data_IF_655177178300
#
_entry.id   IF_655177178300
#
_cell.length_a   1.000
_cell.length_b   1.000
_cell.length_c   1.000
_cell.angle_alpha   90.00
_cell.angle_beta   90.00
_cell.angle_gamma   90.00
#
_symmetry.space_group_name_H-M   'P 1'
#
loop_
_entity.id
_entity.type
_entity.pdbx_description
1 polymer ?
#
# COMPACT_ATOMS: atom_id res chain seq x y z
N UNK A 1 1.87 9.46 8.38
CA UNK A 1 2.08 7.92 8.54
C UNK A 1 2.59 6.98 7.10
N UNK A 2 2.13 7.30 5.91
CA UNK A 2 2.91 6.79 4.40
C UNK A 2 4.16 6.95 4.53
N UNK A 3 4.73 8.11 4.71
CA UNK A 3 5.97 8.83 4.11
C UNK A 3 6.98 8.69 5.30
N UNK A 4 6.22 8.20 6.71
CA UNK A 4 7.07 7.84 7.74
C UNK A 4 7.79 5.90 7.83
N UNK A 5 6.61 5.75 6.77
CA UNK A 5 6.87 4.38 6.20
C UNK A 5 7.66 4.01 5.41
N UNK A 6 7.43 4.79 3.99
CA UNK A 6 8.08 4.80 3.27
C UNK A 6 9.64 4.76 3.96
N UNK A 7 10.07 6.07 4.77
CA UNK A 7 11.28 6.42 4.95
C UNK A 7 11.79 5.21 6.16
N UNK A 8 11.00 4.69 6.67
CA UNK A 8 11.98 3.50 7.53
C UNK A 8 12.10 2.23 6.67
N UNK A 9 11.53 1.85 5.75
CA UNK A 9 11.50 1.23 4.92
C UNK A 9 12.25 0.94 3.81
N UNK A 10 12.60 1.92 3.28
CA UNK A 10 13.19 2.64 2.12
C UNK A 10 14.72 1.26 1.26
N UNK A 11 15.52 1.36 2.72
CA UNK A 11 16.50 0.22 2.85
C UNK A 11 16.18 -1.30 2.74
N UNK A 12 14.99 -1.66 3.56
CA UNK A 12 14.70 -3.31 2.68
C UNK A 12 13.91 -3.09 1.57
N UNK A 13 13.32 -2.39 1.06
CA UNK A 13 12.55 -2.15 -0.34
C UNK A 13 13.68 -1.75 -1.26
N UNK A 14 14.43 -1.22 -1.30
CA UNK A 14 15.85 -1.13 -2.58
C UNK A 14 16.37 -2.21 -2.22
N UNK A 15 16.92 -3.12 -1.08
CA UNK A 15 17.25 -4.45 -1.52
C UNK A 15 16.50 -5.51 -1.62
N UNK A 16 15.22 -5.68 -1.20
CA UNK A 16 14.20 -6.65 -1.77
C UNK A 16 14.17 -6.17 -3.39
N UNK A 17 14.25 -4.99 -3.86
CA UNK A 17 14.02 -4.48 -5.85
C UNK A 17 15.00 -5.89 -5.93
N UNK A 18 16.57 -5.23 -5.17
CA UNK A 18 17.53 -6.03 -6.26
C UNK A 18 17.38 -7.54 -5.48
N UNK A 19 17.10 -8.15 -5.32
CA UNK A 19 17.00 -9.37 -4.65
C UNK A 19 16.34 -10.51 -5.33
N UNK A 20 14.84 -9.88 -5.57
CA UNK A 20 13.57 -9.98 -6.48
C UNK A 20 14.24 -9.81 -8.22
N UNK A 21 14.73 -8.60 -8.28
CA UNK A 21 15.14 -8.52 -10.10
C UNK A 21 16.26 -9.79 -10.27
N UNK A 22 17.51 -10.36 -9.54
CA UNK A 22 18.33 -11.29 -9.13
C UNK A 22 17.51 -12.57 -9.54
N UNK A 23 16.27 -12.66 -8.85
CA UNK A 23 15.72 -13.96 -8.74
C UNK A 23 15.35 -14.09 -10.00
N UNK A 24 14.36 -13.13 -10.43
CA UNK A 24 13.75 -13.10 -11.69
C UNK A 24 14.86 -13.55 -13.05
N UNK A 25 15.74 -12.57 -12.94
CA UNK A 25 16.40 -13.37 -14.02
C UNK A 25 17.42 -14.67 -14.33
N UNK A 26 17.53 -15.00 -12.58
CA UNK A 26 17.85 -16.26 -12.32
C UNK A 26 17.23 -17.51 -13.01
N UNK A 27 15.79 -17.41 -12.79
CA UNK A 27 14.94 -18.31 -13.21
C UNK A 27 14.96 -18.20 -14.78
N UNK A 28 14.29 -16.81 -15.66
CA UNK A 28 14.49 -16.12 -16.52
C UNK A 28 15.57 -17.01 -17.37
N UNK A 29 16.66 -16.83 -17.13
CA UNK A 29 17.76 -17.59 -17.97
C UNK A 29 17.82 -19.00 -17.73
N UNK A 30 17.72 -19.93 -16.72
CA UNK A 30 17.45 -21.36 -16.78
C UNK A 30 16.73 -21.70 -17.66
N UNK A 31 15.05 -21.22 -17.74
CA UNK A 31 14.00 -21.32 -18.32
C UNK A 31 14.31 -20.96 -19.67
N UNK A 32 15.02 -20.13 -20.33
CA UNK A 32 16.01 -19.67 -21.83
C UNK A 32 16.64 -20.38 -22.49
N UNK A 33 17.79 -21.13 -21.32
CA UNK A 33 18.44 -22.56 -21.23
C UNK A 33 17.51 -23.78 -22.06
N UNK A 34 16.66 -24.22 -21.24
CA UNK A 34 15.94 -24.98 -21.55
C UNK A 34 15.16 -24.94 -22.66
N UNK A 35 14.72 -23.68 -23.08
CA UNK A 35 14.46 -23.70 -24.52
C UNK A 35 15.27 -23.85 -26.17
N UNK A 36 16.25 -23.73 -25.44
CA UNK A 36 17.20 -24.07 -26.61
C UNK A 36 17.42 -25.55 -27.07
N UNK A 37 17.48 -26.05 -28.52
CA UNK A 37 17.28 -27.73 -28.51
C UNK A 37 19.05 -28.35 -28.49
N UNK A 38 18.87 -29.64 -27.85
CA UNK A 38 20.24 -29.48 -27.69
C UNK A 38 21.26 -30.26 -28.76
N UNK A 39 22.23 -29.59 -28.38
CA UNK A 39 23.90 -30.23 -28.68
C UNK A 39 24.11 -31.43 -28.49
N UNK A 40 24.86 -32.33 -29.06
CA UNK A 40 25.35 -34.28 -28.55
C UNK A 40 25.31 -34.39 -27.31
N UNK A 41 25.89 -32.97 -26.64
CA UNK A 41 26.03 -33.85 -25.03
C UNK A 41 24.81 -33.44 -24.08
N UNK A 42 24.17 -34.00 -23.84
CA UNK A 42 22.82 -33.84 -23.60
C UNK A 42 22.56 -34.09 -22.34
N UNK A 43 23.12 -35.72 -21.67
CA UNK A 43 22.59 -36.16 -20.11
C UNK A 43 22.73 -35.65 -19.13
N UNK A 44 23.76 -35.61 -19.04
CA UNK A 44 24.17 -35.00 -17.46
C UNK A 44 24.14 -33.32 -17.73
N UNK A 45 23.97 -32.90 -18.46
CA UNK A 45 23.24 -31.53 -18.63
C UNK A 45 21.82 -30.72 -18.59
N UNK A 46 21.28 -32.32 -18.77
CA UNK A 46 19.64 -32.14 -18.13
C UNK A 46 19.21 -32.22 -16.92
N UNK A 47 20.25 -32.88 -16.43
CA UNK A 47 19.85 -33.11 -14.59
C UNK A 47 20.57 -31.99 -13.94
N UNK A 48 21.49 -31.59 -14.48
CA UNK A 48 22.30 -30.29 -14.00
C UNK A 48 20.80 -29.18 -13.74
N UNK A 49 20.74 -29.03 -15.18
CA UNK A 49 19.64 -28.12 -15.81
C UNK A 49 18.39 -28.13 -14.66
N UNK A 50 17.85 -29.29 -14.80
CA UNK A 50 16.55 -29.41 -13.55
C UNK A 50 16.74 -29.15 -12.37
N UNK A 51 17.96 -29.59 -11.85
CA UNK A 51 18.36 -28.81 -10.47
C UNK A 51 18.47 -27.43 -10.19
N UNK A 52 19.16 -26.50 -11.25
CA UNK A 52 19.24 -25.32 -11.32
C UNK A 52 18.12 -24.66 -11.65
N UNK A 53 16.86 -25.57 -12.71
CA UNK A 53 15.61 -25.05 -12.47
C UNK A 53 14.42 -24.88 -10.68
N UNK A 54 15.00 -25.93 -10.06
CA UNK A 54 14.51 -25.96 -8.95
C UNK A 54 14.90 -25.45 -8.17
N UNK A 55 16.16 -24.70 -8.01
CA UNK A 55 17.09 -23.82 -7.19
C UNK A 55 16.47 -22.74 -7.28
N UNK A 56 16.11 -22.10 -8.62
CA UNK A 56 15.73 -20.87 -9.23
C UNK A 56 14.80 -20.23 -8.74
N UNK A 57 13.90 -21.53 -8.81
CA UNK A 57 12.28 -21.33 -8.07
C UNK A 57 12.33 -21.51 -6.68
N UNK A 58 13.15 -22.02 -6.18
CA UNK A 58 12.70 -21.70 -4.67
C UNK A 58 13.38 -20.26 -4.30
N UNK A 59 14.34 -20.03 -5.17
CA UNK A 59 15.21 -18.68 -4.42
C UNK A 59 14.16 -17.23 -5.54
N UNK A 60 13.34 -17.48 -6.35
CA UNK A 60 11.77 -17.04 -6.38
C UNK A 60 11.07 -16.17 -5.68
N UNK A 61 10.68 -17.91 -5.38
CA UNK A 61 9.27 -18.14 -4.30
C UNK A 61 10.15 -17.29 -2.69
N UNK A 62 10.79 -17.74 -2.05
CA UNK A 62 11.95 -17.14 -1.60
C UNK A 62 11.59 -15.14 -1.56
N UNK A 63 12.29 -14.73 -2.40
CA UNK A 63 11.99 -13.33 -3.13
C UNK A 63 10.82 -12.90 -3.05
N UNK A 64 9.45 -13.42 -3.48
CA UNK A 64 8.35 -13.53 -3.76
C UNK A 64 7.45 -13.12 -2.35
N UNK A 65 8.03 -13.99 -1.38
CA UNK A 65 7.70 -14.19 0.10
C UNK A 65 7.25 -13.10 0.82
N UNK A 66 9.55 -12.12 0.85
CA UNK A 66 9.80 -11.00 1.63
C UNK A 66 9.28 -10.22 1.01
N UNK A 67 9.26 -10.06 -0.43
CA UNK A 67 8.18 -8.82 -1.45
C UNK A 67 6.94 -8.62 -0.73
N UNK A 68 5.70 -9.92 -0.59
CA UNK A 68 4.79 -9.90 -0.13
C UNK A 68 4.47 -9.55 1.56
N UNK A 69 5.90 -10.12 2.46
CA UNK A 69 5.65 -9.51 3.53
C UNK A 69 5.81 -7.89 3.28
N UNK A 70 6.78 -7.46 2.81
CA UNK A 70 6.65 -5.84 2.71
C UNK A 70 5.65 -4.84 1.99
N UNK A 71 4.73 -5.56 1.66
CA UNK A 71 3.68 -4.91 0.99
C UNK A 71 2.97 -4.77 1.90
N UNK A 72 2.75 -5.86 2.81
CA UNK A 72 1.73 -6.20 4.13
C UNK A 72 1.44 -4.63 4.89
N UNK A 73 2.37 -3.75 5.07
CA UNK A 73 2.54 -2.57 5.61
C UNK A 73 2.34 -1.75 4.62
N UNK A 74 2.65 -1.74 3.48
CA UNK A 74 2.24 -0.55 2.02
C UNK A 74 0.50 -1.07 1.56
N UNK A 75 0.10 -1.94 1.50
CA UNK A 75 -1.14 -1.90 0.92
C UNK A 75 -2.21 -1.75 1.59
N UNK A 76 -2.58 -2.00 2.61
CA UNK A 76 -3.38 -1.01 3.85
C UNK A 76 -3.60 0.52 3.14
N UNK A 77 -2.27 1.06 3.48
CA UNK A 77 -2.03 2.43 3.03
C UNK A 77 -2.31 3.14 1.96
N UNK A 78 -1.25 2.30 0.97
CA UNK A 78 -1.85 2.38 -0.61
C UNK A 78 -3.66 2.01 -0.98
N UNK A 79 -3.95 1.61 -0.34
CA UNK A 79 -5.55 1.24 -0.29
C UNK A 79 -6.65 2.40 0.26
N UNK A 80 -6.34 2.72 1.15
CA UNK A 80 -7.03 3.75 1.61
C UNK A 80 -6.52 5.35 1.13
N UNK A 81 -5.47 5.37 0.37
CA UNK A 81 -4.93 6.84 -0.29
C UNK A 81 -5.47 6.95 -1.18
N UNK A 82 -6.03 5.57 -2.24
CA UNK A 82 -6.12 5.37 -3.71
C UNK A 82 -7.42 6.39 -3.54
N UNK A 83 -8.88 5.92 -2.58
CA UNK A 83 -10.29 6.38 -2.32
C UNK A 83 -9.98 8.23 -2.39
N UNK A 84 -8.67 8.91 -2.01
CA UNK A 84 -9.03 10.53 -1.98
C UNK A 84 -7.61 11.05 -2.35
N UNK A 85 -6.52 9.99 -3.44
CA UNK A 85 -5.66 10.42 -4.54
C UNK A 85 -5.57 9.56 -5.62
N UNK A 86 -5.59 10.10 -7.15
CA UNK A 86 -5.40 9.25 -8.11
C UNK A 86 -4.60 8.77 -8.38
N UNK A 87 -3.25 9.00 -7.73
CA UNK A 87 -1.79 8.60 -7.99
C UNK A 87 -2.12 7.52 -7.21
N UNK A 88 -2.27 7.52 -6.43
CA UNK A 88 -2.06 6.18 -5.38
C UNK A 88 -3.29 5.24 -5.85
N UNK A 89 -4.28 5.60 -6.82
CA UNK A 89 -5.23 4.34 -7.25
C UNK A 89 -4.72 3.91 -8.28
N UNK A 90 -3.88 5.34 -9.28
CA UNK A 90 -3.19 4.44 -9.96
C UNK A 90 -1.83 3.66 -10.38
N UNK A 91 -0.79 3.80 -8.90
CA UNK A 91 0.01 2.87 -8.99
C UNK A 91 -0.80 1.80 -8.07
N UNK A 92 -1.47 2.06 -7.94
CA UNK A 92 -2.49 0.45 -7.13
C UNK A 92 -2.44 -0.31 -8.66
N UNK A 93 -3.44 0.09 -9.54
CA UNK A 93 -3.43 -0.39 -11.05
C UNK A 93 -2.62 -1.24 -11.31
N UNK A 94 -1.19 -0.26 -11.74
CA UNK A 94 -0.22 -0.77 -12.52
C UNK A 94 0.77 -1.96 -11.56
N UNK A 95 0.57 -1.51 -10.24
CA UNK A 95 0.99 -2.53 -9.39
C UNK A 95 0.65 -3.97 -9.42
N UNK A 96 -0.94 -3.91 -9.41
CA UNK A 96 -1.67 -5.27 -9.69
C UNK A 96 -1.30 -5.82 -10.89
N UNK A 97 -1.68 -5.19 -11.94
CA UNK A 97 -1.54 -5.61 -13.78
C UNK A 97 -0.25 -5.97 -14.50
N UNK A 98 0.35 -4.76 -13.97
CA UNK A 98 1.92 -4.77 -14.20
C UNK A 98 2.84 -5.44 -13.58
N UNK A 99 2.62 -6.24 -12.62
CA UNK A 99 3.71 -6.85 -11.81
C UNK A 99 3.05 -8.04 -10.67
N UNK A 100 2.27 -7.60 -10.00
CA UNK A 100 1.44 -8.61 -9.22
C UNK A 100 1.10 -9.88 -9.84
N UNK A 101 0.13 -9.46 -10.84
CA UNK A 101 -0.60 -10.45 -11.33
C UNK A 101 0.05 -11.77 -12.42
N UNK A 102 0.99 -10.94 -13.18
CA UNK A 102 2.06 -11.44 -13.76
C UNK A 102 3.06 -12.47 -12.97
N UNK A 103 3.21 -11.88 -12.26
CA UNK A 103 4.07 -12.85 -11.18
C UNK A 103 3.50 -13.81 -10.37
N UNK A 104 3.07 -13.75 -9.89
CA UNK A 104 1.60 -15.01 -9.43
C UNK A 104 1.46 -15.64 -10.47
N UNK A 105 1.45 -15.70 -11.74
CA UNK A 105 0.74 -16.51 -12.73
C UNK A 105 2.20 -17.48 -12.78
N UNK A 106 3.43 -16.26 -13.26
CA UNK A 106 4.54 -16.79 -13.77
C UNK A 106 4.83 -18.33 -12.85
N UNK A 107 4.44 -17.83 -11.54
CA UNK A 107 5.07 -18.89 -9.99
C UNK A 107 4.33 -19.87 -10.40
N UNK A 108 2.88 -19.83 -10.37
CA UNK A 108 1.98 -20.70 -10.39
C UNK A 108 2.50 -21.45 -11.55
N UNK A 109 2.55 -21.07 -12.79
CA UNK A 109 3.04 -22.27 -13.63
C UNK A 109 4.57 -22.63 -13.71
N UNK A 110 5.59 -22.37 -12.59
CA UNK A 110 6.66 -22.90 -12.63
C UNK A 110 6.13 -24.11 -11.75
N UNK A 111 5.32 -24.09 -11.01
CA UNK A 111 5.03 -24.94 -9.89
C UNK A 111 3.96 -26.11 -10.41
N UNK A 112 3.91 -26.12 -11.92
CA UNK A 112 2.88 -26.67 -12.78
C UNK A 112 3.31 -28.49 -12.79
N UNK A 113 2.81 -29.50 -13.14
CA UNK A 113 3.19 -30.67 -13.74
C UNK A 113 3.69 -30.50 -15.02
N UNK A 114 2.48 -29.76 -16.06
CA UNK A 114 2.64 -29.53 -17.53
C UNK A 114 2.90 -28.18 -17.69
N UNK A 115 4.38 -27.57 -17.59
CA UNK A 115 4.37 -26.27 -17.91
C UNK A 115 4.34 -25.57 -19.15
N UNK A 116 3.48 -24.46 -19.34
CA UNK A 116 3.82 -23.88 -20.64
C UNK A 116 4.66 -22.91 -20.62
N UNK A 117 6.26 -23.20 -20.89
CA UNK A 117 7.34 -22.48 -20.79
C UNK A 117 7.20 -21.33 -21.69
N UNK A 118 6.70 -21.04 -22.99
CA UNK A 118 6.50 -19.68 -23.40
C UNK A 118 5.06 -18.79 -22.55
N UNK A 119 3.96 -19.21 -22.07
CA UNK A 119 3.65 -18.50 -21.38
C UNK A 119 4.51 -18.14 -20.03
N UNK A 120 4.94 -18.95 -19.30
CA UNK A 120 5.61 -18.58 -18.23
C UNK A 120 7.00 -17.29 -18.35
N UNK A 121 8.27 -17.90 -19.72
CA UNK A 121 8.51 -16.66 -20.06
C UNK A 121 7.92 -15.08 -20.39
N UNK A 122 6.70 -15.59 -21.47
CA UNK A 122 5.96 -13.90 -21.26
C UNK A 122 5.21 -13.43 -20.19
N UNK A 123 5.12 -13.89 -19.06
CA UNK A 123 4.67 -13.40 -17.88
C UNK A 123 5.78 -13.02 -16.95
N UNK A 124 7.17 -13.31 -16.78
CA UNK A 124 8.38 -13.14 -16.43
C UNK A 124 9.16 -12.00 -17.24
N UNK A 125 8.72 -11.75 -18.70
CA UNK A 125 9.14 -10.74 -19.02
C UNK A 125 8.18 -9.57 -18.82
N UNK A 126 7.05 -9.83 -18.80
CA UNK A 126 6.25 -8.54 -18.34
C UNK A 126 6.61 -8.07 -16.92
N UNK A 127 6.87 -8.73 -16.16
CA UNK A 127 7.42 -8.40 -14.55
C UNK A 127 8.67 -7.71 -14.28
N UNK A 128 9.81 -8.52 -15.75
CA UNK A 128 11.01 -7.28 -15.22
C UNK A 128 11.16 -6.35 -16.05
N UNK A 129 10.26 -6.12 -16.88
CA UNK A 129 10.02 -4.90 -17.54
C UNK A 129 9.92 -3.68 -16.75
N UNK A 130 8.66 -4.45 -16.17
CA UNK A 130 8.33 -3.18 -15.03
C UNK A 130 8.62 -2.96 -13.44
N UNK A 131 9.30 -3.80 -13.14
CA UNK A 131 10.03 -3.87 -11.65
C UNK A 131 10.49 -2.73 -11.40
N UNK A 132 11.53 -1.86 -11.93
CA UNK A 132 12.06 -0.91 -11.92
C UNK A 132 10.70 -0.06 -11.71
N UNK A 133 9.91 -0.02 -12.21
CA UNK A 133 9.28 1.55 -12.01
C UNK A 133 8.05 1.21 -11.02
N UNK A 134 7.78 0.05 -10.61
CA UNK A 134 6.94 -0.16 -9.72
C UNK A 134 7.83 0.32 -8.66
N UNK A 135 9.06 -0.12 -8.20
CA UNK A 135 9.51 0.62 -6.92
C UNK A 135 10.52 1.73 -6.85
N UNK A 136 10.21 2.56 -7.74
CA UNK A 136 10.64 3.82 -8.11
C UNK A 136 9.06 4.16 -7.95
N UNK A 137 7.63 4.11 -7.96
CA UNK A 137 6.66 4.07 -8.11
C UNK A 137 6.07 4.44 -6.86
N UNK A 138 6.71 3.40 -6.20
CA UNK A 138 6.22 3.92 -4.34
C UNK A 138 7.20 4.44 -3.90
N UNK A 139 8.21 4.88 -4.50
CA UNK A 139 8.97 6.36 -3.93
C UNK A 139 8.26 7.56 -4.11
N UNK A 140 8.37 8.08 -5.26
CA UNK A 140 7.68 8.67 -5.81
C UNK A 140 6.42 9.37 -5.54
N UNK A 141 5.71 8.87 -5.24
CA UNK A 141 4.39 8.99 -4.14
C UNK A 141 4.90 9.65 -3.10
N UNK A 142 5.70 9.03 -2.14
CA UNK A 142 6.15 9.74 -0.96
C UNK A 142 6.81 11.04 -1.01
N UNK A 143 7.56 11.76 -2.41
CA UNK A 143 8.35 12.67 -2.50
C UNK A 143 7.00 13.98 -3.03
N UNK A 144 5.96 13.02 -4.05
CA UNK A 144 4.94 14.46 -4.79
C UNK A 144 3.81 14.68 -3.72
N UNK A 145 4.39 13.78 -2.47
CA UNK A 145 2.98 14.12 -1.45
C UNK A 145 3.57 15.04 -0.20
N UNK A 146 4.59 14.49 -0.32
CA UNK A 146 5.49 15.57 0.36
C UNK A 146 5.53 17.50 -0.12
N UNK A 147 6.09 17.51 -2.00
CA UNK A 147 5.67 18.59 -2.50
C UNK A 147 4.61 18.84 -2.43
N UNK A 148 3.36 18.50 -2.65
CA UNK A 148 1.62 18.80 -2.49
C UNK A 148 2.05 19.61 -1.01
N UNK A 149 2.47 19.16 0.08
CA UNK A 149 2.47 19.75 1.37
C UNK A 149 3.43 21.15 1.86
N UNK A 150 4.40 20.88 0.53
CA UNK A 150 5.28 22.26 0.61
C UNK A 150 4.46 23.51 -0.30
N UNK A 151 3.21 22.97 -1.20
CA UNK A 151 3.27 24.10 -2.07
C UNK A 151 1.49 24.61 -1.49
N UNK A 152 1.02 24.22 -0.31
CA UNK A 152 0.09 25.36 0.52
C UNK A 152 1.09 26.00 1.08
N UNK A 153 0.52 27.68 0.53
CA UNK A 153 1.22 28.63 1.41
C UNK A 153 0.86 29.17 2.62
N UNK A 154 1.11 28.25 3.69
CA UNK A 154 1.05 29.14 4.85
C UNK A 154 2.22 29.98 5.82
N UNK A 155 1.21 31.10 5.60
CA UNK A 155 2.43 32.14 6.05
C UNK A 155 2.61 31.78 7.89
N UNK A 156 3.63 31.93 8.65
CA UNK A 156 4.29 32.73 9.58
C UNK A 156 3.52 31.49 11.27
N UNK A 157 4.67 30.94 11.72
CA UNK A 157 5.59 31.53 12.80
C UNK A 157 6.37 29.77 13.86
N UNK A 158 6.99 29.84 14.01
CA UNK A 158 7.37 28.55 14.83
C UNK A 158 7.80 29.09 16.35
N UNK A 159 7.48 27.84 17.02
CA UNK A 159 8.03 27.48 18.20
C UNK A 159 7.13 26.21 18.63
N UNK A 160 7.69 25.08 18.65
CA UNK A 160 8.07 24.45 20.45
C UNK A 160 8.34 23.17 20.54
N UNK A 161 9.67 23.14 20.40
CA UNK A 161 10.38 21.44 20.55
C UNK A 161 10.10 20.38 21.78
N UNK A 162 10.63 19.41 21.34
CA UNK A 162 10.80 18.30 22.60
C UNK A 162 9.32 17.40 22.73
N UNK A 163 9.91 16.01 22.52
CA UNK A 163 9.63 14.38 23.38
C UNK A 163 8.64 14.12 24.49
N UNK A 164 7.64 13.21 23.70
CA UNK A 164 7.63 12.03 24.54
C UNK A 164 6.84 10.95 24.16
N UNK A 165 7.82 10.15 23.80
CA UNK A 165 6.90 8.92 23.78
C UNK A 165 6.85 7.96 25.19
N UNK A 166 5.66 7.08 25.49
CA UNK A 166 5.63 6.62 26.69
C UNK A 166 6.17 4.90 26.79
N UNK A 167 7.52 4.58 26.54
CA UNK A 167 7.35 3.03 26.49
C UNK A 167 6.86 2.22 27.36
N UNK A 168 5.99 1.33 26.60
CA UNK A 168 5.55 0.29 27.71
C UNK A 168 6.68 -0.75 28.21
N UNK A 169 6.17 -1.19 29.65
CA UNK A 169 7.40 -2.17 30.33
C UNK A 169 7.55 -3.62 29.30
N UNK A 170 8.83 -3.94 29.76
CA UNK A 170 8.96 -5.42 29.28
C UNK A 170 8.13 -6.82 29.72
N UNK A 171 7.44 -7.26 29.37
CA UNK A 171 6.93 -8.54 30.14
C UNK A 171 5.09 -9.13 29.34
N UNK A 172 5.43 -8.41 27.95
CA UNK A 172 4.23 -8.88 27.41
C UNK A 172 5.14 -9.75 26.02
N UNK A 173 5.50 -10.68 26.22
CA UNK A 173 5.77 -11.81 24.90
C UNK A 173 5.18 -12.77 24.96
N UNK A 174 4.46 -13.26 23.70
CA UNK A 174 3.26 -14.33 23.53
C UNK A 174 2.73 -15.10 24.19
N UNK A 175 1.35 -15.10 24.23
CA UNK A 175 0.40 -15.89 23.41
C UNK A 175 -1.10 -15.47 23.36
N UNK A 176 -1.13 -15.93 21.84
CA UNK A 176 -2.54 -16.73 21.50
C UNK A 176 -2.39 -16.92 19.70
N UNK A 177 -3.88 -17.35 19.69
CA UNK A 177 -2.95 -18.67 18.43
C UNK A 177 -4.29 -18.27 17.09
N UNK A 178 -3.82 -18.13 16.21
CA UNK A 178 -4.81 -18.06 14.99
C UNK A 178 -6.07 -18.20 15.52
N UNK A 179 -6.60 -16.93 14.94
CA UNK A 179 -8.02 -16.95 14.85
C UNK A 179 -7.88 -15.80 13.41
N UNK A 180 -8.26 -16.62 12.27
CA UNK A 180 -9.27 -16.05 11.23
C UNK A 180 -10.50 -15.53 11.53
N UNK A 181 -10.41 -14.43 11.98
CA UNK A 181 -11.89 -13.80 12.03
C UNK A 181 -11.58 -12.23 11.42
N UNK A 182 -12.02 -12.42 10.38
CA UNK A 182 -12.54 -11.07 9.50
C UNK A 182 -13.61 -10.07 10.67
N UNK A 183 -12.47 -9.04 11.37
CA UNK A 183 -13.29 -8.13 11.97
C UNK A 183 -13.93 -7.46 10.84
N UNK A 184 -14.79 -7.67 10.58
CA UNK A 184 -15.87 -6.44 9.60
C UNK A 184 -15.74 -5.23 10.07
N UNK A 185 -14.68 -4.44 9.73
CA UNK A 185 -14.50 -3.09 9.80
C UNK A 185 -15.67 -2.54 10.50
N UNK A 186 -16.03 -1.83 11.71
CA UNK A 186 -16.89 -1.18 12.09
C UNK A 186 -17.32 -0.09 11.16
N UNK A 187 -17.90 -0.03 10.33
CA UNK A 187 -18.03 1.16 8.97
C UNK A 187 -18.71 2.12 10.31
N UNK A 188 -19.48 1.63 11.23
CA UNK A 188 -19.89 2.74 11.59
C UNK A 188 -18.45 3.57 12.92
N UNK A 189 -17.71 3.20 12.95
CA UNK A 189 -16.72 3.74 13.63
C UNK A 189 -15.69 4.27 12.48
N UNK A 190 -15.43 3.72 11.65
CA UNK A 190 -14.87 4.38 10.06
C UNK A 190 -15.57 5.59 9.75
N UNK A 191 -17.26 5.62 9.60
CA UNK A 191 -17.25 6.63 9.43
C UNK A 191 -17.55 7.31 10.27
N UNK A 192 -17.09 7.51 11.40
CA UNK A 192 -17.42 8.45 13.08
C UNK A 192 -16.34 9.19 12.56
N UNK A 193 -14.83 8.31 12.31
CA UNK A 193 -13.67 8.81 12.22
C UNK A 193 -13.12 9.95 11.35
N UNK A 194 -14.42 9.34 10.02
CA UNK A 194 -14.22 10.54 8.63
C UNK A 194 -14.97 12.07 8.78
N UNK A 195 -15.92 11.16 9.67
CA UNK A 195 -16.44 13.11 10.39
C UNK A 195 -15.71 13.76 11.06
N UNK A 196 -15.10 13.35 11.97
CA UNK A 196 -14.19 14.12 13.00
C UNK A 196 -13.13 14.32 12.26
N UNK A 197 -12.36 13.98 11.15
CA UNK A 197 -11.39 14.53 10.30
C UNK A 197 -11.77 15.58 9.52
N UNK A 198 -13.25 15.43 9.16
CA UNK A 198 -13.75 16.50 8.34
C UNK A 198 -13.84 17.54 8.80
N UNK A 199 -14.21 17.65 10.03
CA UNK A 199 -14.55 18.50 10.94
C UNK A 199 -13.15 19.79 11.45
N UNK A 200 -12.41 18.81 11.89
CA UNK A 200 -11.37 19.35 12.10
C UNK A 200 -10.42 20.20 10.70
N UNK A 201 -10.41 19.35 9.70
CA UNK A 201 -9.69 19.62 8.43
C UNK A 201 -10.58 21.33 7.77
N UNK A 202 -11.92 21.78 8.42
CA UNK A 202 -12.53 22.87 7.90
C UNK A 202 -13.83 22.01 6.82
N UNK A 203 -13.82 21.02 6.69
CA UNK A 203 -14.38 20.55 5.74
C UNK A 203 -15.96 20.26 5.81
N UNK A 204 -16.61 20.99 5.11
CA UNK A 204 -18.42 21.19 5.61
C UNK A 204 -19.09 19.81 5.00
N UNK A 205 -20.05 19.28 5.47
CA UNK A 205 -20.75 18.26 5.25
C UNK A 205 -22.19 18.84 4.12
N UNK A 206 -21.95 19.58 3.32
CA UNK A 206 -22.44 20.44 2.45
C UNK A 206 -22.26 19.61 1.17
N UNK A 207 -23.11 19.42 0.05
CA UNK A 207 -22.73 18.92 -1.01
C UNK A 207 -22.02 19.29 -1.83
N UNK A 208 -20.88 20.47 -1.72
CA UNK A 208 -19.50 20.64 -2.22
C UNK A 208 -18.33 20.01 -0.97
N UNK A 209 -17.68 18.78 -1.13
CA UNK A 209 -16.49 18.23 -0.18
C UNK A 209 -15.37 19.24 -0.70
N UNK A 210 -15.41 20.14 -1.04
CA UNK A 210 -13.78 20.58 -1.60
C UNK A 210 -13.81 22.21 -0.88
N UNK A 211 -15.15 22.57 -0.75
CA UNK A 211 -15.06 23.83 0.41
C UNK A 211 -14.25 23.64 1.61
N UNK A 212 -13.66 24.25 2.24
CA UNK A 212 -12.51 24.64 3.33
C UNK A 212 -12.66 25.49 3.89
N UNK A 213 -13.69 25.47 5.06
CA UNK A 213 -14.07 26.84 5.28
C UNK A 213 -13.18 27.23 6.98
N UNK A 214 -12.74 28.31 6.86
CA UNK A 214 -11.80 29.10 8.10
C UNK A 214 -12.06 28.68 9.61
N UNK A 215 -11.63 28.30 10.49
CA UNK A 215 -11.91 28.79 11.59
C UNK A 215 -12.88 29.88 11.70
N UNK A 216 -13.38 31.06 11.78
CA UNK A 216 -13.97 32.01 12.42
C UNK A 216 -14.93 31.52 11.13
N UNK A 217 -15.44 31.01 10.16
CA UNK A 217 -16.48 31.00 9.14
C UNK A 217 -17.34 29.63 10.11
N UNK A 218 -16.11 28.70 10.64
CA UNK A 218 -16.79 27.68 10.78
C UNK A 218 -17.46 28.01 12.27
N UNK A 219 -17.05 28.69 13.15
CA UNK A 219 -17.47 29.06 14.74
C UNK A 219 -19.27 29.99 14.27
N UNK A 220 -18.53 30.67 13.22
CA UNK A 220 -20.31 31.60 13.31
C UNK A 220 -21.03 30.78 12.04
N UNK A 221 -20.47 29.84 11.37
CA UNK A 221 -21.72 29.23 11.10
C UNK A 221 -22.62 28.09 12.46
N UNK A 222 -21.41 27.45 13.09
CA UNK A 222 -22.08 26.44 14.38
C UNK A 222 -22.82 27.80 15.36
N UNK A 223 -22.82 28.91 15.34
CA UNK A 223 -23.56 29.85 16.25
C UNK A 223 -24.90 30.01 15.76
N UNK A 224 -24.09 30.06 14.36
CA UNK A 224 -25.97 30.76 13.78
C UNK A 224 -27.05 29.77 13.70
N UNK A 225 -26.56 28.37 13.91
CA UNK A 225 -26.99 26.85 13.35
C UNK A 225 -27.80 26.73 15.30
N UNK A 226 -26.83 26.89 16.34
CA UNK A 226 -26.99 26.63 17.17
C UNK A 226 -27.79 27.45 17.91
N UNK A 227 -28.30 28.74 17.52
CA UNK A 227 -29.05 30.02 17.89
C UNK A 227 -30.21 30.19 17.00
N UNK A 228 -30.31 29.28 16.10
CA UNK A 228 -31.59 29.13 14.88
C UNK A 228 -33.14 29.01 15.39
N UNK A 229 -34.57 29.68 16.05
CA UNK A 229 -35.21 29.26 16.53
C UNK A 229 -35.68 28.19 15.96
N UNK A 230 -35.73 28.03 14.24
CA UNK A 230 -36.51 27.32 13.64
C UNK A 230 -35.51 25.79 13.90
N UNK A 231 -34.20 25.79 14.07
CA UNK A 231 -33.94 24.57 14.50
C UNK A 231 -34.17 24.10 16.38
N UNK A 232 -34.27 24.92 16.95
CA UNK A 232 -34.44 25.13 18.33
C UNK A 232 -35.96 24.30 18.37
N UNK A 233 -37.08 24.65 18.16
CA UNK A 233 -38.15 24.39 17.75
C UNK A 233 -38.63 23.21 17.36
N UNK A 234 -37.55 22.33 16.47
CA UNK A 234 -37.62 20.77 15.90
C UNK A 234 -36.95 19.81 17.05
N UNK A 235 -36.61 20.54 18.10
CA UNK A 235 -35.96 19.42 18.80
C UNK A 235 -37.02 18.91 20.06
N UNK A 236 -36.57 17.29 20.05
CA UNK A 236 -37.53 16.98 21.34
C UNK A 236 -38.17 17.48 22.73
N UNK A 237 -38.95 17.53 22.96
CA UNK A 237 -39.60 18.07 24.30
C UNK A 237 -39.05 18.33 25.40
N UNK A 238 -38.29 17.14 25.40
CA UNK A 238 -37.26 16.52 27.03
C UNK A 238 -35.99 17.94 26.67
N UNK A 239 -35.62 18.39 25.71
CA UNK A 239 -34.72 19.71 25.73
C UNK A 239 -34.99 20.66 26.21
N UNK A 240 -36.27 20.95 26.05
CA UNK A 240 -36.52 22.69 26.79
C UNK A 240 -35.91 23.40 26.42
N UNK A 241 -35.63 23.87 24.88
CA UNK A 241 -35.06 24.81 24.50
C UNK A 241 -35.30 26.41 24.77
N UNK A 242 -36.23 26.07 25.13
CA UNK A 242 -36.84 27.66 25.64
C UNK A 242 -36.50 28.31 27.08
N UNK A 243 -35.99 27.75 28.03
CA UNK A 243 -35.42 28.18 28.70
C UNK A 243 -34.13 28.48 28.65
#
# INVERSE_FOLDING_TARGET
>A
MFSVRVRENTSLWTKNFNELQSALASVTDVLQRENVPPEKSVWNNREHLGQERVEAGRRLKASIARHHHIMKDFRPLLRALATCDERFAAYVRTYRERFSEPLVKAHQLLDAESMDLNACLRHFAVVQNNICDIYLGLLSLNENAQSARLQTPSALSPNSTKSDTPELPPGFEDSRPHHKQQQEQNAHASNVVRRVRARLEGRVEAADHQKVITPSEQVDMLISQATNANLLSLMYEGWTAWV
#
